data_IF_186252092471
#
_entry.id   IF_186252092471
#
_cell.length_a   1.000
_cell.length_b   1.000
_cell.length_c   1.000
_cell.angle_alpha   90.00
_cell.angle_beta   90.00
_cell.angle_gamma   90.00
#
_symmetry.space_group_name_H-M   'P 1'
#
loop_
_entity.id
_entity.type
_entity.pdbx_description
1 polymer ?
#
# COMPACT_ATOMS: atom_id res chain seq x y z
N UNK A 1 -9.03 -20.42 29.78
CA UNK A 1 -9.88 -20.66 30.42
C UNK A 1 -10.12 -22.29 30.76
N UNK A 2 -10.51 -23.09 29.85
CA UNK A 2 -10.29 -24.66 29.96
C UNK A 2 -9.06 -25.36 30.51
N UNK A 3 -8.12 -24.74 30.70
CA UNK A 3 -7.09 -25.16 31.58
C UNK A 3 -7.28 -24.99 32.93
N UNK A 4 -8.14 -23.98 33.33
CA UNK A 4 -8.24 -23.79 35.12
C UNK A 4 -9.06 -24.88 35.28
N UNK A 5 -10.22 -25.17 34.52
CA UNK A 5 -11.21 -26.79 34.98
C UNK A 5 -10.68 -27.89 34.88
N UNK A 6 -9.88 -27.96 33.81
CA UNK A 6 -9.00 -29.12 33.31
C UNK A 6 -8.02 -29.46 34.58
N UNK A 7 -7.39 -28.59 35.09
CA UNK A 7 -6.52 -28.89 36.16
C UNK A 7 -7.58 -29.12 37.57
N UNK A 8 -8.47 -28.62 37.66
CA UNK A 8 -9.52 -28.55 39.03
C UNK A 8 -9.68 -30.07 38.58
N UNK A 9 -9.77 -30.33 37.58
CA UNK A 9 -11.03 -31.73 37.10
C UNK A 9 -10.02 -33.25 37.43
N UNK A 10 -8.81 -32.86 37.10
CA UNK A 10 -6.98 -33.98 37.52
C UNK A 10 -6.89 -34.11 39.17
N UNK A 11 -7.66 -32.93 39.65
CA UNK A 11 -6.45 -33.02 41.32
C UNK A 11 -7.73 -33.09 42.50
N UNK A 12 -9.33 -32.94 41.74
CA UNK A 12 -9.91 -33.12 42.18
C UNK A 12 -10.75 -34.72 43.38
N UNK A 13 -9.90 -35.68 43.07
CA UNK A 13 -9.92 -36.84 43.60
C UNK A 13 -8.73 -36.81 44.56
N UNK A 14 -8.33 -35.83 44.64
CA UNK A 14 -6.85 -35.38 46.14
C UNK A 14 -7.13 -34.31 46.48
N UNK A 15 -7.90 -33.37 46.29
CA UNK A 15 -8.01 -31.69 47.01
C UNK A 15 -9.56 -31.67 47.00
N UNK A 16 -9.61 -31.05 47.89
CA UNK A 16 -11.38 -30.49 48.00
C UNK A 16 -11.21 -29.03 46.73
N UNK A 17 -12.64 -29.14 46.05
CA UNK A 17 -12.78 -28.32 45.14
C UNK A 17 -12.77 -27.02 45.34
N UNK A 18 -13.16 -26.67 46.38
CA UNK A 18 -13.36 -25.48 46.99
C UNK A 18 -11.99 -25.16 47.18
N UNK A 19 -11.16 -25.62 47.35
CA UNK A 19 -9.19 -25.28 47.68
C UNK A 19 -9.13 -24.71 46.30
N UNK A 20 -8.69 -25.89 45.63
CA UNK A 20 -8.71 -25.92 44.47
C UNK A 20 -8.89 -24.59 43.31
N UNK A 21 -10.32 -24.31 43.60
CA UNK A 21 -10.90 -22.99 43.03
C UNK A 21 -10.53 -21.78 43.65
N UNK A 22 -10.79 -21.45 44.99
CA UNK A 22 -9.76 -20.39 45.54
C UNK A 22 -8.59 -20.31 45.08
N UNK A 23 -7.25 -21.20 45.23
CA UNK A 23 -6.08 -21.06 44.25
C UNK A 23 -6.46 -20.96 42.85
N UNK A 24 -7.41 -20.91 42.15
CA UNK A 24 -7.19 -20.42 41.31
C UNK A 24 -7.96 -19.20 40.54
N UNK A 25 -8.70 -18.53 41.86
CA UNK A 25 -9.91 -17.59 41.56
C UNK A 25 -10.81 -17.65 40.82
N UNK A 26 -11.46 -19.06 40.60
CA UNK A 26 -13.05 -19.33 40.24
C UNK A 26 -13.91 -19.87 41.06
N UNK A 27 -14.66 -19.51 40.19
CA UNK A 27 -16.22 -19.92 41.32
C UNK A 27 -16.15 -21.22 41.09
N UNK A 28 -17.05 -21.32 42.63
CA UNK A 28 -17.43 -22.98 42.46
C UNK A 28 -18.77 -23.18 41.71
N UNK A 29 -18.97 -22.79 41.47
CA UNK A 29 -20.99 -22.62 40.58
C UNK A 29 -20.52 -22.71 38.87
N UNK A 30 -19.41 -21.72 38.93
CA UNK A 30 -18.56 -21.91 37.11
C UNK A 30 -18.29 -23.50 37.11
N UNK A 31 -17.12 -24.02 38.20
CA UNK A 31 -17.02 -25.64 37.99
C UNK A 31 -18.16 -26.28 37.97
N UNK A 32 -19.17 -26.31 38.61
CA UNK A 32 -20.23 -27.04 38.34
C UNK A 32 -21.06 -27.10 37.45
N UNK A 33 -21.52 -25.87 37.13
CA UNK A 33 -22.37 -25.54 35.74
C UNK A 33 -21.76 -25.54 34.71
N UNK A 34 -20.91 -25.59 34.35
CA UNK A 34 -19.78 -25.90 33.13
C UNK A 34 -20.21 -27.10 32.46
N UNK A 35 -20.65 -28.31 32.78
CA UNK A 35 -20.89 -29.17 32.21
C UNK A 35 -22.23 -29.17 31.92
N UNK A 36 -23.22 -28.61 32.84
CA UNK A 36 -24.89 -28.63 32.62
C UNK A 36 -24.55 -27.49 31.39
N UNK A 37 -24.00 -26.39 31.20
CA UNK A 37 -23.85 -25.44 30.15
C UNK A 37 -23.81 -25.91 28.67
N UNK A 38 -22.44 -26.98 28.76
CA UNK A 38 -22.34 -27.94 27.72
C UNK A 38 -23.15 -27.88 26.65
N UNK A 39 -24.33 -28.48 26.48
CA UNK A 39 -25.06 -28.71 25.60
C UNK A 39 -25.43 -27.34 25.04
N UNK A 40 -26.08 -26.01 25.62
CA UNK A 40 -27.00 -25.32 25.57
C UNK A 40 -25.54 -24.57 24.74
N UNK A 41 -24.37 -24.58 25.30
CA UNK A 41 -23.01 -23.75 24.13
C UNK A 41 -23.17 -24.46 22.81
N UNK A 42 -23.18 -26.38 22.52
CA UNK A 42 -22.75 -26.59 21.79
C UNK A 42 -23.84 -26.35 20.67
N UNK A 43 -25.03 -26.04 21.11
CA UNK A 43 -26.20 -26.05 20.47
C UNK A 43 -26.39 -24.66 19.72
N UNK A 44 -25.63 -23.67 20.94
CA UNK A 44 -25.41 -22.10 20.24
C UNK A 44 -24.45 -22.05 18.85
N UNK A 45 -23.30 -22.80 19.09
CA UNK A 45 -22.34 -22.82 18.24
C UNK A 45 -22.81 -23.87 16.94
N UNK A 46 -23.48 -24.90 17.11
CA UNK A 46 -23.94 -25.14 15.47
C UNK A 46 -24.98 -24.24 15.52
N UNK A 47 -25.79 -23.45 15.80
CA UNK A 47 -26.67 -22.84 15.22
C UNK A 47 -25.95 -21.32 14.60
N UNK A 48 -24.86 -21.15 15.02
CA UNK A 48 -23.84 -20.17 14.47
C UNK A 48 -23.34 -20.38 13.02
N UNK A 49 -23.19 -21.83 13.32
CA UNK A 49 -22.00 -22.40 11.82
C UNK A 49 -23.40 -23.02 10.74
N UNK A 50 -24.64 -23.15 11.00
CA UNK A 50 -25.64 -23.13 10.35
C UNK A 50 -25.76 -21.96 9.83
N UNK A 51 -25.97 -20.80 10.65
CA UNK A 51 -26.44 -19.97 10.11
C UNK A 51 -25.08 -19.07 9.32
N UNK A 52 -23.89 -19.30 9.34
CA UNK A 52 -22.38 -19.19 8.48
C UNK A 52 -22.58 -19.50 7.03
N UNK A 53 -23.21 -21.02 7.25
CA UNK A 53 -23.36 -21.49 5.82
C UNK A 53 -23.96 -21.13 5.23
N UNK A 54 -25.43 -20.81 5.82
CA UNK A 54 -26.51 -19.67 5.15
C UNK A 54 -26.44 -18.56 4.54
N UNK A 55 -25.54 -17.64 5.12
CA UNK A 55 -24.51 -16.34 4.45
C UNK A 55 -23.79 -16.01 3.45
N UNK A 56 -22.88 -17.88 3.86
CA UNK A 56 -21.97 -17.51 2.57
C UNK A 56 -22.32 -17.23 1.39
N UNK A 57 -23.03 -18.23 0.73
CA UNK A 57 -23.30 -18.35 -0.64
C UNK A 57 -24.02 -16.71 -1.08
N UNK A 58 -24.54 -16.52 0.10
CA UNK A 58 -25.46 -14.63 -0.09
C UNK A 58 -24.13 -13.40 -0.33
N UNK A 59 -23.08 -13.74 0.84
CA UNK A 59 -21.67 -12.94 0.78
C UNK A 59 -20.95 -13.21 -0.61
N UNK A 60 -21.03 -14.34 -1.22
CA UNK A 60 -20.89 -14.94 -2.54
C UNK A 60 -21.21 -14.40 -4.12
N UNK A 61 -22.43 -13.85 -3.90
CA UNK A 61 -23.39 -13.58 -4.74
C UNK A 61 -22.72 -12.09 -4.69
N UNK A 62 -23.24 -10.91 -4.28
CA UNK A 62 -22.94 -9.76 -3.70
C UNK A 62 -21.72 -9.56 -4.07
N UNK A 63 -20.42 -10.63 -3.40
CA UNK A 63 -19.10 -9.79 -4.07
C UNK A 63 -18.87 -10.24 -5.67
N UNK A 64 -19.27 -11.49 -6.04
CA UNK A 64 -19.67 -12.03 -7.55
C UNK A 64 -20.17 -10.86 -8.33
N UNK A 65 -21.29 -10.04 -7.87
CA UNK A 65 -21.97 -9.33 -8.55
C UNK A 65 -21.01 -7.96 -8.53
N UNK A 66 -20.48 -7.43 -7.35
CA UNK A 66 -19.35 -6.16 -7.04
C UNK A 66 -18.27 -6.73 -7.77
N UNK A 67 -18.01 -7.82 -8.87
CA UNK A 67 -16.57 -8.09 -10.21
C UNK A 67 -15.53 -8.41 -8.82
N UNK A 68 -16.29 -8.96 -7.88
CA UNK A 68 -14.46 -9.12 -6.78
C UNK A 68 -14.12 -7.59 -6.24
N UNK A 69 -14.69 -6.13 -5.99
CA UNK A 69 -14.60 -5.29 -5.68
C UNK A 69 -14.65 -4.85 -4.14
N UNK A 70 -15.39 -5.54 -3.85
CA UNK A 70 -16.21 -5.36 -2.54
C UNK A 70 -15.66 -6.15 -1.58
N UNK A 71 -15.13 -4.99 -0.19
CA UNK A 71 -14.74 -5.74 1.20
C UNK A 71 -15.71 -5.78 2.08
N UNK A 72 -15.63 -6.14 2.86
CA UNK A 72 -16.82 -6.48 4.30
C UNK A 72 -17.51 -5.61 4.82
N UNK A 73 -17.06 -4.19 4.57
CA UNK A 73 -17.86 -2.90 4.67
C UNK A 73 -18.82 -2.69 3.88
N UNK A 74 -18.95 -2.68 2.36
CA UNK A 74 -19.82 -2.85 1.32
C UNK A 74 -20.63 -3.75 0.82
N UNK A 75 -20.20 -5.70 1.64
CA UNK A 75 -21.08 -6.50 1.37
C UNK A 75 -21.74 -6.40 2.09
N UNK A 76 -21.96 -5.95 3.61
CA UNK A 76 -22.46 -6.10 5.06
C UNK A 76 -23.60 -4.97 4.70
N UNK A 77 -23.34 -3.91 3.38
CA UNK A 77 -24.49 -2.33 3.31
C UNK A 77 -25.35 -3.25 2.73
N UNK A 78 -24.68 -4.24 0.98
CA UNK A 78 -25.67 -5.19 0.27
C UNK A 78 -26.92 -5.86 0.89
N UNK A 79 -26.53 -6.78 1.84
CA UNK A 79 -26.89 -7.97 3.18
C UNK A 79 -27.92 -7.22 3.76
N UNK A 80 -27.72 -5.74 4.19
CA UNK A 80 -28.64 -5.02 5.05
C UNK A 80 -29.51 -4.28 3.81
N UNK A 81 -29.38 -4.08 2.70
CA UNK A 81 -30.16 -3.64 1.51
C UNK A 81 -31.25 -5.09 1.34
N UNK A 82 -30.61 -6.19 1.66
CA UNK A 82 -31.45 -7.44 1.14
C UNK A 82 -32.07 -7.60 2.63
N UNK A 83 -32.35 -6.83 3.47
CA UNK A 83 -33.08 -7.59 4.98
C UNK A 83 -32.28 -8.54 5.76
N UNK A 84 -30.83 -8.69 5.63
CA UNK A 84 -30.17 -9.48 6.08
C UNK A 84 -29.89 -9.19 7.43
N UNK A 85 -30.16 -9.35 8.54
CA UNK A 85 -29.48 -9.09 10.25
C UNK A 85 -28.53 -9.57 10.45
N UNK A 86 -27.29 -8.91 10.10
CA UNK A 86 -25.69 -9.67 10.59
C UNK A 86 -24.82 -8.45 10.79
N UNK A 87 -23.80 -8.75 11.60
CA UNK A 87 -22.93 -7.73 11.83
C UNK A 87 -21.55 -7.95 10.88
N UNK A 88 -21.43 -6.50 10.57
CA UNK A 88 -20.14 -6.44 9.16
C UNK A 88 -18.75 -7.01 10.04
N UNK A 89 -18.42 -7.62 11.46
CA UNK A 89 -17.30 -8.35 11.87
C UNK A 89 -17.67 -9.64 11.85
N UNK A 90 -19.31 -10.37 11.80
CA UNK A 90 -19.70 -12.04 11.20
C UNK A 90 -19.13 -11.57 9.82
N UNK A 91 -19.27 -10.89 8.87
CA UNK A 91 -19.39 -10.55 7.65
C UNK A 91 -17.87 -10.62 7.33
N UNK A 92 -17.21 -9.96 7.66
CA UNK A 92 -15.50 -10.04 7.86
C UNK A 92 -15.47 -11.58 7.82
N UNK A 93 -15.52 -12.25 9.21
CA UNK A 93 -14.88 -13.46 9.93
C UNK A 93 -14.86 -14.40 8.47
N UNK A 94 -16.39 -14.86 8.06
CA UNK A 94 -16.83 -15.44 7.23
C UNK A 94 -16.12 -15.52 6.16
N UNK A 95 -15.95 -13.74 5.58
CA UNK A 95 -14.96 -13.93 4.19
C UNK A 95 -13.46 -13.96 4.19
N UNK A 96 -13.16 -13.70 5.90
CA UNK A 96 -11.45 -14.47 5.82
C UNK A 96 -11.16 -15.97 5.76
N UNK A 97 -12.36 -16.31 6.51
CA UNK A 97 -12.14 -18.15 6.80
C UNK A 97 -12.46 -19.07 5.25
N UNK A 98 -13.15 -17.58 4.46
CA UNK A 98 -13.39 -19.04 3.49
C UNK A 98 -12.47 -17.80 1.93
N UNK A 99 -11.60 -17.29 2.20
CA UNK A 99 -10.67 -16.91 1.06
C UNK A 99 -11.42 -16.08 -0.03
N UNK A 100 -12.31 -15.08 0.45
CA UNK A 100 -12.84 -14.18 -0.04
C UNK A 100 -12.71 -12.50 0.00
N UNK A 101 -11.95 -12.47 -0.37
CA UNK A 101 -11.14 -11.17 -0.38
C UNK A 101 -10.78 -10.31 -1.76
N UNK A 102 -11.24 -9.00 -1.86
CA UNK A 102 -11.75 -8.57 -3.05
C UNK A 102 -10.19 -8.23 -3.82
N UNK A 103 -10.60 -7.45 -5.23
CA UNK A 103 -9.17 -7.29 -6.11
C UNK A 103 -8.78 -6.28 -5.90
N UNK A 104 -7.49 -6.10 -4.83
CA UNK A 104 -6.73 -4.85 -5.12
C UNK A 104 -6.09 -4.79 -6.71
N UNK A 105 -6.91 -3.96 -6.88
CA UNK A 105 -6.23 -3.18 -8.20
C UNK A 105 -4.93 -1.71 -7.65
N UNK A 106 -3.86 -2.68 -8.29
CA UNK A 106 -2.97 -1.28 -8.38
C UNK A 106 -3.25 -0.50 -8.63
N UNK A 107 -3.04 0.85 -8.54
CA UNK A 107 -3.54 1.92 -9.64
C UNK A 107 -2.72 1.76 -10.99
N UNK A 108 -3.15 1.87 -12.23
CA UNK A 108 -2.25 1.69 -13.25
C UNK A 108 -1.85 3.23 -13.52
N UNK A 109 0.05 3.08 -13.63
CA UNK A 109 0.57 4.25 -14.13
C UNK A 109 0.66 4.62 -15.21
N UNK A 110 0.46 5.94 -15.35
CA UNK A 110 0.72 5.83 -16.69
C UNK A 110 1.97 5.84 -17.62
N UNK A 111 1.43 5.22 -18.95
CA UNK A 111 2.17 5.06 -19.66
C UNK A 111 4.10 6.51 -20.16
N UNK A 112 4.90 5.78 -19.58
CA UNK A 112 5.94 6.58 -19.31
C UNK A 112 6.63 6.88 -20.71
N UNK A 113 7.07 5.37 -21.69
CA UNK A 113 7.62 4.89 -22.76
C UNK A 113 7.67 4.40 -23.81
N UNK A 114 7.79 5.52 -24.58
CA UNK A 114 7.40 4.40 -26.21
C UNK A 114 9.49 4.65 -26.68
N UNK A 115 9.95 3.05 -26.32
CA UNK A 115 11.25 2.68 -26.58
C UNK A 115 11.69 3.01 -27.77
N UNK A 116 10.95 2.87 -28.75
CA UNK A 116 11.45 3.08 -29.99
C UNK A 116 11.88 4.06 -31.10
N UNK A 117 12.67 4.95 -30.50
CA UNK A 117 12.82 6.05 -30.82
C UNK A 117 14.32 5.72 -31.69
N UNK A 118 15.09 6.60 -32.61
CA UNK A 118 15.53 5.69 -33.50
C UNK A 118 17.53 7.00 -33.16
N UNK A 119 17.22 7.68 -32.57
CA UNK A 119 18.09 8.78 -31.27
C UNK A 119 19.59 7.65 -30.91
N UNK A 120 20.73 8.45 -30.95
CA UNK A 120 21.86 7.81 -30.78
C UNK A 120 21.99 8.30 -29.15
N UNK A 121 22.34 7.49 -27.72
CA UNK A 121 22.58 7.52 -26.58
C UNK A 121 23.78 8.49 -26.51
N UNK A 122 23.69 9.56 -25.83
CA UNK A 122 25.07 10.11 -25.39
C UNK A 122 25.32 9.24 -23.89
N UNK A 123 27.11 9.32 -23.99
CA UNK A 123 27.83 8.83 -23.15
C UNK A 123 27.43 9.08 -21.51
N UNK A 124 27.02 7.75 -21.02
CA UNK A 124 27.21 8.05 -19.23
C UNK A 124 28.38 8.22 -18.78
N UNK A 125 28.44 9.56 -18.58
CA UNK A 125 29.63 10.18 -18.02
C UNK A 125 29.68 9.93 -16.45
N UNK A 126 28.83 9.69 -15.97
CA UNK A 126 28.84 8.94 -14.41
C UNK A 126 29.57 8.01 -13.94
N UNK A 127 28.97 6.96 -14.52
CA UNK A 127 29.58 5.32 -14.45
C UNK A 127 28.86 4.98 -12.89
N UNK A 128 27.68 5.57 -12.91
CA UNK A 128 27.46 5.16 -11.56
C UNK A 128 27.79 5.73 -10.14
N UNK A 129 28.97 6.78 -10.15
CA UNK A 129 29.27 7.74 -9.25
C UNK A 129 28.47 8.57 -8.61
N UNK A 130 27.13 8.31 -7.71
CA UNK A 130 26.67 9.81 -7.51
C UNK A 130 26.85 10.63 -6.05
N UNK A 131 28.45 10.20 -6.18
CA UNK A 131 28.84 11.04 -4.74
C UNK A 131 29.32 12.47 -5.42
N UNK A 132 28.52 13.77 -5.08
CA UNK A 132 29.39 14.93 -4.92
C UNK A 132 29.35 15.45 -3.59
N UNK A 133 30.66 16.05 -3.15
CA UNK A 133 31.07 17.21 -1.63
C UNK A 133 30.45 18.62 -2.09
N UNK A 134 31.20 18.89 -3.49
CA UNK A 134 30.88 20.04 -3.44
C UNK A 134 29.24 20.21 -4.55
N UNK A 135 28.86 21.89 -4.14
CA UNK A 135 27.26 22.24 -4.84
C UNK A 135 27.85 22.76 -6.07
N UNK A 136 26.48 22.35 -6.46
CA UNK A 136 26.23 22.68 -8.82
C UNK A 136 27.84 21.94 -9.03
N UNK A 137 28.45 20.77 -8.38
CA UNK A 137 28.60 19.86 -9.77
C UNK A 137 27.98 18.84 -10.46
N UNK A 138 27.33 18.46 -9.58
CA UNK A 138 26.37 17.13 -10.49
C UNK A 138 24.73 17.65 -9.96
N UNK A 139 23.79 17.75 -11.18
CA UNK A 139 22.51 17.91 -11.00
C UNK A 139 22.03 16.52 -11.16
N UNK A 140 21.06 15.99 -10.95
CA UNK A 140 20.50 14.63 -11.33
C UNK A 140 18.75 15.58 -11.60
N UNK A 141 18.14 15.01 -12.73
CA UNK A 141 16.92 15.14 -13.27
C UNK A 141 16.19 14.22 -13.06
N UNK A 142 15.03 14.45 -12.19
CA UNK A 142 14.14 13.01 -12.62
C UNK A 142 12.22 13.66 -13.10
N UNK A 143 11.55 13.10 -13.56
CA UNK A 143 10.31 13.28 -13.42
C UNK A 143 9.52 12.09 -13.14
N UNK A 144 8.62 12.46 -12.21
CA UNK A 144 7.83 12.01 -11.83
C UNK A 144 5.83 12.45 -11.94
N UNK A 145 5.29 11.36 -11.51
CA UNK A 145 3.58 12.10 -11.68
C UNK A 145 3.07 11.71 -10.38
N UNK A 146 2.04 12.49 -10.54
CA UNK A 146 1.08 13.10 -9.34
C UNK A 146 -0.50 12.33 -10.11
N UNK A 147 -1.02 11.53 -8.97
CA UNK A 147 -2.43 11.26 -9.42
C UNK A 147 -3.23 12.70 -8.59
N UNK A 148 -4.37 13.07 -9.46
CA UNK A 148 -5.29 14.03 -9.06
C UNK A 148 -6.57 13.54 -9.64
N UNK A 149 -7.27 14.29 -8.94
CA UNK A 149 -8.91 13.97 -9.39
C UNK A 149 -9.26 14.38 -10.79
N UNK A 150 -8.29 15.15 -11.24
CA UNK A 150 -8.54 15.71 -12.55
C UNK A 150 -7.61 15.21 -13.53
N UNK A 151 -6.72 14.26 -13.40
CA UNK A 151 -5.93 13.58 -14.05
C UNK A 151 -4.23 13.43 -13.41
N UNK A 152 -3.56 13.26 -14.49
CA UNK A 152 -2.09 13.33 -13.82
C UNK A 152 -1.35 14.60 -14.20
N UNK A 153 -0.71 14.72 -12.95
CA UNK A 153 0.54 16.07 -12.73
C UNK A 153 1.24 15.43 -13.05
N UNK A 154 2.40 16.07 -14.33
CA UNK A 154 4.04 15.70 -14.30
C UNK A 154 5.02 16.64 -13.46
N UNK A 155 5.42 16.35 -13.00
CA UNK A 155 6.74 17.18 -12.02
C UNK A 155 8.07 16.93 -12.29
N UNK A 156 8.85 17.54 -13.05
CA UNK A 156 10.00 17.57 -13.00
C UNK A 156 10.90 18.52 -11.92
N UNK A 157 11.56 17.60 -11.85
CA UNK A 157 12.68 18.17 -10.70
C UNK A 157 14.15 17.76 -10.82
N UNK A 158 15.23 18.98 -10.44
CA UNK A 158 16.56 18.83 -10.59
C UNK A 158 17.04 19.08 -9.45
N UNK A 159 18.09 18.60 -8.81
CA UNK A 159 18.61 18.18 -7.68
C UNK A 159 20.13 18.07 -7.11
N UNK A 160 20.29 19.09 -6.45
CA UNK A 160 22.07 18.98 -6.21
C UNK A 160 22.23 17.94 -5.97
N UNK A 161 23.37 16.95 -6.25
CA UNK A 161 24.04 16.17 -5.05
C UNK A 161 24.67 16.03 -4.04
N UNK A 162 25.39 17.58 -4.15
CA UNK A 162 26.04 17.65 -2.28
C UNK A 162 25.12 18.42 -1.35
N UNK A 163 23.97 19.30 -1.86
CA UNK A 163 23.47 19.78 -1.15
C UNK A 163 22.15 18.96 -0.81
N UNK A 164 21.71 17.84 -1.67
CA UNK A 164 20.51 17.34 -1.54
C UNK A 164 19.37 18.27 -1.92
N UNK A 165 19.02 19.44 -2.28
CA UNK A 165 18.17 20.69 -2.36
C UNK A 165 17.54 20.50 -3.81
N UNK A 166 16.58 20.79 -4.57
CA UNK A 166 15.79 20.97 -5.49
C UNK A 166 16.19 22.15 -5.78
N UNK A 167 17.09 22.92 -6.78
CA UNK A 167 17.43 23.96 -7.27
C UNK A 167 16.43 24.07 -8.51
N UNK A 168 15.77 22.98 -9.41
CA UNK A 168 14.61 23.73 -9.92
C UNK A 168 13.65 22.33 -10.28
N UNK A 169 12.52 23.30 -10.72
CA UNK A 169 11.47 22.22 -10.91
C UNK A 169 10.68 23.11 -11.67
N UNK A 170 9.28 22.30 -12.58
CA UNK A 170 8.05 22.46 -13.11
C UNK A 170 7.27 21.57 -13.29
N UNK A 171 6.12 22.12 -13.26
CA UNK A 171 5.17 20.83 -13.57
C UNK A 171 4.13 21.20 -14.48
N UNK A 172 3.42 20.22 -15.21
CA UNK A 172 2.51 20.20 -16.17
C UNK A 172 1.35 19.03 -16.56
N UNK A 173 0.35 19.09 -17.17
CA UNK A 173 -0.54 18.42 -17.31
C UNK A 173 0.20 17.39 -18.40
N UNK A 174 1.16 17.23 -18.92
CA UNK A 174 1.39 16.30 -19.99
C UNK A 174 3.21 16.19 -19.36
N UNK A 175 3.86 15.14 -20.35
CA UNK A 175 5.31 14.48 -20.56
C UNK A 175 6.11 14.68 -20.93
N UNK A 176 6.09 16.22 -21.76
CA UNK A 176 6.88 16.41 -23.05
C UNK A 176 7.95 17.05 -22.49
N UNK A 177 8.97 17.38 -23.68
CA UNK A 177 10.12 17.94 -23.13
C UNK A 177 10.52 19.36 -22.31
N UNK A 178 9.59 19.90 -23.12
CA UNK A 178 9.27 21.40 -22.37
C UNK A 178 9.01 21.33 -20.77
N UNK A 179 8.67 20.34 -20.33
CA UNK A 179 8.45 20.11 -19.05
C UNK A 179 10.15 20.18 -18.18
N UNK A 180 10.96 19.50 -19.12
CA UNK A 180 12.11 18.89 -17.92
C UNK A 180 13.47 20.26 -18.57
N UNK A 181 13.07 21.22 -19.63
CA UNK A 181 13.56 22.33 -20.04
C UNK A 181 13.17 23.61 -19.12
N UNK A 182 11.93 23.71 -18.42
CA UNK A 182 11.81 24.47 -17.74
C UNK A 182 11.97 24.05 -16.44
N UNK A 183 12.23 23.16 -15.97
CA UNK A 183 12.96 22.51 -14.62
C UNK A 183 14.08 23.04 -14.72
N UNK A 184 14.95 22.75 -15.55
CA UNK A 184 16.50 22.87 -15.91
C UNK A 184 17.03 24.85 -16.44
N UNK A 185 15.98 25.55 -16.59
CA UNK A 185 16.22 26.83 -16.77
C UNK A 185 15.68 27.34 -15.62
N UNK A 186 14.66 27.32 -14.62
CA UNK A 186 14.81 27.24 -13.20
C UNK A 186 16.14 26.73 -11.95
N UNK A 187 16.65 26.30 -12.37
CA UNK A 187 17.60 25.42 -11.90
C UNK A 187 18.86 26.72 -12.29
N UNK A 188 18.75 26.66 -13.91
CA UNK A 188 20.04 28.05 -14.05
C UNK A 188 19.76 28.99 -13.80
N UNK A 189 18.97 30.06 -13.51
CA UNK A 189 18.36 30.80 -13.61
C UNK A 189 18.91 31.39 -12.00
N UNK A 190 18.36 29.71 -10.89
CA UNK A 190 18.48 30.16 -9.70
C UNK A 190 20.26 29.97 -9.08
N UNK A 191 20.80 29.11 -9.77
CA UNK A 191 22.24 28.86 -9.12
C UNK A 191 23.43 29.55 -10.31
N UNK A 192 22.85 29.81 -11.39
CA UNK A 192 23.56 30.65 -12.56
C UNK A 192 24.41 29.61 -13.50
N UNK A 193 24.95 29.71 -14.70
CA UNK A 193 25.59 28.81 -15.00
C UNK A 193 27.06 28.16 -14.69
N UNK A 194 27.28 27.29 -14.21
CA UNK A 194 28.17 26.77 -13.32
C UNK A 194 29.24 25.98 -14.16
N UNK A 195 30.36 26.56 -14.74
CA UNK A 195 31.38 26.06 -15.36
C UNK A 195 31.98 24.26 -14.52
N UNK A 196 31.76 23.61 -15.34
CA UNK A 196 32.15 22.51 -15.33
C UNK A 196 30.87 21.26 -14.52
N UNK A 197 29.83 21.92 -14.10
CA UNK A 197 28.41 21.35 -14.26
C UNK A 197 27.76 19.78 -14.93
N UNK A 198 27.73 18.75 -14.08
CA UNK A 198 27.02 17.64 -14.81
C UNK A 198 25.90 17.80 -14.75
N UNK A 199 25.16 17.72 -15.83
CA UNK A 199 23.67 17.72 -15.77
C UNK A 199 23.43 16.09 -15.97
N UNK A 200 22.63 15.35 -15.41
CA UNK A 200 22.38 14.06 -15.43
C UNK A 200 20.73 13.56 -15.52
N UNK A 201 20.35 13.42 -16.42
CA UNK A 201 18.80 12.48 -16.19
C UNK A 201 18.72 11.35 -16.79
N UNK A 202 18.41 10.59 -15.99
CA UNK A 202 18.01 9.27 -16.00
C UNK A 202 16.87 8.71 -16.99
N UNK A 203 17.22 7.78 -17.87
CA UNK A 203 16.73 7.97 -18.90
C UNK A 203 14.95 7.81 -19.13
N UNK A 204 14.46 8.71 -19.61
CA UNK A 204 12.89 8.81 -19.75
C UNK A 204 12.92 9.14 -21.22
N UNK A 205 12.69 8.34 -22.28
CA UNK A 205 12.56 8.01 -23.55
C UNK A 205 11.25 9.37 -24.12
N UNK A 206 11.02 10.78 -23.31
CA UNK A 206 10.01 11.21 -23.71
C UNK A 206 10.00 11.87 -24.88
N UNK A 207 9.42 11.78 -25.70
CA UNK A 207 8.56 11.73 -27.42
C UNK A 207 9.27 13.07 -27.33
N UNK A 208 10.45 13.14 -28.78
CA UNK A 208 10.95 14.47 -29.30
C UNK A 208 12.23 15.08 -28.81
N UNK A 209 13.32 14.32 -27.63
CA UNK A 209 14.43 15.01 -27.50
C UNK A 209 15.15 15.48 -28.81
N UNK A 210 15.20 16.78 -29.19
CA UNK A 210 15.98 17.58 -30.06
C UNK A 210 16.32 18.43 -29.61
N UNK A 211 17.35 18.55 -29.24
CA UNK A 211 18.58 19.20 -28.39
C UNK A 211 19.76 18.55 -27.47
N UNK A 212 20.79 18.44 -28.16
CA UNK A 212 22.19 18.06 -27.38
C UNK A 212 22.46 18.62 -25.83
N UNK A 213 21.67 17.59 -24.71
CA UNK A 213 22.38 17.91 -23.76
C UNK A 213 21.84 16.65 -22.90
N UNK A 214 22.70 15.56 -23.17
CA UNK A 214 22.74 14.59 -22.01
C UNK A 214 24.31 15.13 -22.23
N UNK A 215 24.37 15.03 -20.82
CA UNK A 215 25.61 16.47 -20.71
C UNK A 215 26.13 17.47 -21.07
N UNK A 216 25.94 18.53 -21.49
CA UNK A 216 26.20 19.92 -21.01
C UNK A 216 27.35 19.62 -20.62
N UNK A 217 28.69 19.85 -20.11
CA UNK A 217 29.96 20.56 -19.56
C UNK A 217 30.00 22.09 -20.04
N UNK A 218 29.46 22.60 -18.78
CA UNK A 218 29.39 23.98 -19.41
C UNK A 218 31.06 24.09 -19.40
N UNK A 219 31.91 24.49 -20.44
CA UNK A 219 32.77 25.27 -20.32
C UNK A 219 33.02 26.51 -20.84
N UNK A 220 33.16 27.37 -20.07
CA UNK A 220 33.37 29.22 -20.46
C UNK A 220 35.34 29.31 -20.43
N UNK A 221 35.63 29.29 -21.58
CA UNK A 221 36.77 30.27 -21.60
C UNK A 221 36.78 31.51 -20.73
#
# INVERSE_FOLDING_TARGET
MTNKRAFVTAHKAQYAVSTLCLLLEISRGWFYGFPASQPARDQRQANREVRDQELLPKIKTFFRVSKKYYGSKRIHRDLLAADEVVSERRVARIMKENKVSPLIRKRRKPITTDSNHKLKPSPNLLEQKFHSQTPNTVWLADITYIDTDEGWLYLAGVKDMATREIVGWAMEDHMRAELCCAALEMALGRRGPVPGLIHHSDRGSQGGFNRSSQCLVYNST
#
